data_IF_784125681047
#
_entry.id   IF_784125681047
#
_cell.length_a   1.000
_cell.length_b   1.000
_cell.length_c   1.000
_cell.angle_alpha   90.00
_cell.angle_beta   90.00
_cell.angle_gamma   90.00
#
_symmetry.space_group_name_H-M   'P 1'
#
loop_
_entity.id
_entity.type
_entity.pdbx_description
1 polymer ?
#
# COMPACT_ATOMS: atom_id res chain seq x y z
N UNK A 1 0.36 19.13 32.38
CA UNK A 1 -0.97 18.94 31.03
C UNK A 1 -0.37 19.70 30.00
N UNK A 2 0.38 19.51 28.91
CA UNK A 2 0.34 20.48 27.77
C UNK A 2 -0.59 19.99 26.38
N UNK A 3 -1.08 21.46 26.64
CA UNK A 3 -2.58 21.64 25.83
C UNK A 3 -2.35 21.02 23.77
N UNK A 4 -3.76 20.14 23.58
CA UNK A 4 -3.91 19.32 22.68
C UNK A 4 -4.73 20.23 21.60
N UNK A 5 -3.10 20.81 20.78
CA UNK A 5 -3.36 21.39 19.45
C UNK A 5 -3.33 20.01 18.56
N UNK A 6 -4.40 19.89 18.21
CA UNK A 6 -4.88 18.83 16.89
C UNK A 6 -4.36 19.71 15.85
N UNK A 7 -4.10 18.99 14.71
CA UNK A 7 -4.33 19.49 13.53
C UNK A 7 -5.80 19.72 12.64
N UNK A 8 -5.78 20.79 11.81
CA UNK A 8 -6.85 21.46 11.41
C UNK A 8 -7.46 20.39 10.37
N UNK A 9 -8.33 20.14 10.02
CA UNK A 9 -9.04 19.28 8.69
C UNK A 9 -8.32 19.90 7.13
N UNK A 10 -8.18 21.31 7.02
CA UNK A 10 -7.08 22.02 6.09
C UNK A 10 -5.49 21.12 5.79
N UNK A 11 -5.47 21.22 7.29
CA UNK A 11 -3.84 20.13 7.38
C UNK A 11 -3.96 18.92 6.96
N UNK A 12 -4.62 18.34 7.20
CA UNK A 12 -4.86 17.15 7.34
C UNK A 12 -5.59 16.86 5.58
N UNK A 13 -6.16 17.26 5.04
CA UNK A 13 -6.53 17.10 3.36
C UNK A 13 -5.03 17.97 2.75
N UNK A 14 -4.02 18.60 2.82
CA UNK A 14 -3.01 19.24 2.21
C UNK A 14 -1.83 17.78 2.50
N UNK A 15 -1.99 17.82 3.60
CA UNK A 15 -1.06 16.15 3.52
C UNK A 15 -1.42 14.93 2.82
N UNK A 16 -2.47 14.89 2.49
CA UNK A 16 -3.09 13.29 1.80
C UNK A 16 -2.83 13.64 0.48
N UNK A 17 -2.81 15.10 0.04
CA UNK A 17 -3.03 15.65 -1.04
C UNK A 17 -1.48 16.06 -1.77
N UNK A 18 -0.84 16.08 -0.47
CA UNK A 18 0.51 16.25 -0.77
C UNK A 18 1.22 17.47 -0.98
N UNK A 19 0.18 18.64 -0.99
CA UNK A 19 0.50 20.17 -1.00
C UNK A 19 0.67 20.74 0.36
N UNK A 20 1.12 19.81 1.35
CA UNK A 20 2.48 20.64 3.01
C UNK A 20 3.33 20.75 2.02
N UNK A 21 4.09 22.11 2.68
CA UNK A 21 5.72 21.84 2.56
C UNK A 21 6.51 20.62 3.44
N UNK A 22 7.57 20.30 3.30
CA UNK A 22 7.90 19.45 3.90
C UNK A 22 8.72 19.17 5.31
N UNK A 23 8.56 20.20 5.83
CA UNK A 23 8.94 20.47 7.12
C UNK A 23 7.34 20.63 8.05
N UNK A 24 6.63 21.02 7.04
CA UNK A 24 5.03 21.09 8.13
C UNK A 24 5.04 19.82 7.97
N UNK A 25 4.63 19.11 6.54
CA UNK A 25 4.45 17.38 6.74
C UNK A 25 5.03 16.82 7.23
N UNK A 26 5.97 16.44 7.79
CA UNK A 26 7.19 15.98 8.94
C UNK A 26 6.43 15.85 10.36
N UNK A 27 5.88 17.64 10.77
CA UNK A 27 5.73 17.95 11.83
C UNK A 27 4.31 17.16 11.73
N UNK A 28 3.47 17.19 11.04
CA UNK A 28 2.07 16.68 11.13
C UNK A 28 1.99 14.85 10.96
N UNK A 29 3.30 14.77 10.19
CA UNK A 29 3.21 13.14 10.40
C UNK A 29 3.50 12.57 11.80
N UNK A 30 4.86 13.23 12.54
CA UNK A 30 4.93 13.11 13.35
C UNK A 30 3.63 13.38 14.74
N UNK A 31 2.83 14.16 14.92
CA UNK A 31 2.25 14.44 15.22
C UNK A 31 0.78 13.41 14.95
N UNK A 32 0.72 13.23 14.00
CA UNK A 32 -0.29 11.81 13.74
C UNK A 32 -0.09 10.56 14.05
N UNK A 33 1.44 10.23 14.52
CA UNK A 33 2.24 9.22 15.08
C UNK A 33 2.21 8.74 16.48
N UNK A 34 1.94 9.75 17.18
CA UNK A 34 1.17 10.59 18.90
C UNK A 34 -0.55 10.92 18.45
N UNK A 35 -1.36 11.32 17.94
CA UNK A 35 -2.66 11.44 18.54
C UNK A 35 -3.23 10.26 17.40
N UNK A 36 -4.05 10.02 18.08
CA UNK A 36 -5.49 8.85 17.86
C UNK A 36 -6.70 10.19 17.35
N UNK A 37 -6.74 10.73 17.71
CA UNK A 37 -8.06 11.39 17.22
C UNK A 37 -7.87 12.01 15.60
N UNK A 38 -6.31 13.06 15.56
CA UNK A 38 -5.78 13.30 14.18
C UNK A 38 -6.16 12.25 13.19
N UNK A 39 -5.56 11.02 13.83
CA UNK A 39 -5.81 9.83 12.57
C UNK A 39 -6.85 9.59 12.06
N UNK A 40 -7.73 9.13 13.12
CA UNK A 40 -9.45 9.01 12.41
C UNK A 40 -9.75 9.90 11.71
N UNK A 41 -9.40 11.70 12.32
CA UNK A 41 -9.97 12.56 11.14
C UNK A 41 -9.70 12.47 9.94
N UNK A 42 -8.42 12.11 9.53
CA UNK A 42 -7.95 12.02 8.89
C UNK A 42 -8.11 10.86 8.04
N UNK A 43 -7.89 9.64 8.05
CA UNK A 43 -8.82 8.46 7.81
C UNK A 43 -10.40 8.68 7.25
N UNK A 44 -11.27 8.68 7.97
CA UNK A 44 -12.44 10.09 7.65
C UNK A 44 -12.47 10.83 6.26
N UNK A 45 -11.45 11.67 6.40
CA UNK A 45 -11.52 12.89 4.87
C UNK A 45 -10.68 11.81 3.98
N UNK A 46 -9.98 10.89 3.99
CA UNK A 46 -9.54 10.08 2.80
C UNK A 46 -10.91 8.79 2.17
N UNK A 47 -11.91 8.35 3.28
CA UNK A 47 -12.80 7.47 3.26
C UNK A 47 -13.77 8.51 2.25
N UNK A 48 -14.19 9.57 2.44
CA UNK A 48 -15.24 10.43 1.77
C UNK A 48 -14.46 10.70 0.20
N UNK A 49 -13.25 11.07 0.26
CA UNK A 49 -12.80 10.96 -0.78
C UNK A 49 -12.78 10.28 -1.84
N UNK A 50 -12.38 8.87 -1.50
CA UNK A 50 -12.26 7.58 -1.97
C UNK A 50 -13.77 7.46 -2.58
N UNK A 51 -14.93 7.42 -1.96
CA UNK A 51 -16.67 7.46 -2.08
C UNK A 51 -16.43 8.29 -2.83
N UNK A 52 -16.45 9.84 -2.94
CA UNK A 52 -16.25 10.20 -4.31
C UNK A 52 -15.83 10.07 -5.76
N UNK A 53 -14.66 9.65 -5.50
CA UNK A 53 -13.69 9.62 -6.49
C UNK A 53 -14.73 8.21 -7.76
N UNK A 54 -14.92 7.16 -6.46
CA UNK A 54 -15.19 5.96 -7.10
C UNK A 54 -16.97 6.69 -7.89
N UNK A 55 -17.33 7.20 -7.13
CA UNK A 55 -19.00 8.00 -7.63
C UNK A 55 -18.72 8.35 -8.68
N UNK A 56 -17.45 9.50 -8.75
CA UNK A 56 -17.33 10.70 -10.16
C UNK A 56 -17.02 9.12 -11.77
N UNK A 57 -16.30 8.17 -11.02
CA UNK A 57 -15.73 6.98 -12.36
C UNK A 57 -16.77 5.97 -12.61
N UNK A 58 -18.06 5.74 -11.65
CA UNK A 58 -19.29 5.07 -11.94
C UNK A 58 -20.42 6.19 -12.85
N UNK A 59 -20.49 7.38 -12.34
CA UNK A 59 -21.36 8.50 -12.98
C UNK A 59 -20.66 8.59 -14.24
N UNK A 60 -19.08 9.08 -14.60
CA UNK A 60 -18.78 9.69 -15.87
C UNK A 60 -18.38 8.46 -17.01
N UNK A 61 -18.67 7.58 -16.73
CA UNK A 61 -18.19 5.85 -17.50
C UNK A 61 -19.41 5.80 -18.55
N UNK A 62 -20.13 6.47 -18.53
CA UNK A 62 -20.65 6.68 -19.40
C UNK A 62 -20.95 7.72 -20.91
N UNK A 63 -19.47 8.61 -20.17
CA UNK A 63 -19.67 10.07 -21.19
C UNK A 63 -17.90 10.76 -21.18
N UNK A 64 -18.49 9.84 -23.17
CA UNK A 64 -17.37 9.97 -23.79
C UNK A 64 -15.89 9.68 -23.70
N UNK A 65 -15.69 9.00 -24.99
CA UNK A 65 -14.41 8.08 -25.54
C UNK A 65 -12.63 9.24 -25.75
N UNK A 66 -12.70 9.24 -24.54
CA UNK A 66 -10.77 10.17 -24.63
C UNK A 66 -9.90 9.65 -25.30
N UNK A 67 -9.76 8.48 -25.74
CA UNK A 67 -8.96 7.59 -26.45
C UNK A 67 -8.66 8.55 -28.15
N UNK A 68 -9.19 9.19 -28.37
CA UNK A 68 -8.93 9.39 -29.63
C UNK A 68 -7.90 11.01 -29.61
N UNK A 69 -8.60 12.04 -29.05
CA UNK A 69 -7.52 12.75 -28.62
C UNK A 69 -6.30 12.89 -27.97
N UNK A 70 -6.37 11.98 -27.14
CA UNK A 70 -5.27 11.34 -26.33
C UNK A 70 -3.82 10.12 -27.54
N UNK A 71 -4.78 9.80 -28.33
CA UNK A 71 -3.90 9.15 -29.20
C UNK A 71 -3.43 9.74 -30.49
N UNK A 72 -4.40 11.25 -30.74
CA UNK A 72 -3.82 11.99 -31.58
C UNK A 72 -2.48 12.58 -30.94
N UNK A 73 -2.83 13.47 -29.58
CA UNK A 73 -1.68 13.86 -29.19
C UNK A 73 -0.58 13.40 -29.11
N UNK A 74 -0.11 12.00 -28.73
CA UNK A 74 0.87 10.63 -28.88
C UNK A 74 0.72 10.95 -29.76
N UNK A 75 0.45 10.56 -31.17
CA UNK A 75 1.11 10.49 -32.69
C UNK A 75 1.73 11.46 -33.29
N UNK A 76 1.25 12.96 -32.35
CA UNK A 76 2.38 14.32 -32.64
C UNK A 76 3.47 14.77 -31.88
N UNK A 77 3.12 14.20 -30.69
CA UNK A 77 4.66 14.15 -30.13
C UNK A 77 5.49 13.20 -30.65
N UNK A 78 5.60 12.09 -31.43
CA UNK A 78 6.16 11.39 -31.35
C UNK A 78 6.79 11.69 -33.31
N UNK A 79 6.03 12.35 -33.76
CA UNK A 79 6.12 12.90 -34.78
C UNK A 79 6.81 13.89 -35.11
N UNK A 80 7.31 14.69 -33.72
CA UNK A 80 7.96 16.48 -33.32
C UNK A 80 9.68 15.69 -33.22
N UNK A 81 9.37 13.87 -32.74
CA UNK A 81 10.86 13.65 -32.13
C UNK A 81 11.78 13.52 -33.03
N UNK A 82 11.69 13.57 -34.32
CA UNK A 82 11.48 12.66 -35.72
C UNK A 82 12.25 14.13 -36.28
N UNK A 83 11.80 15.05 -36.29
CA UNK A 83 12.17 16.64 -36.89
C UNK A 83 13.39 16.91 -36.29
N UNK A 84 13.77 16.28 -35.02
CA UNK A 84 15.19 16.98 -34.06
C UNK A 84 16.56 16.29 -34.58
N UNK A 85 16.74 15.70 -35.17
CA UNK A 85 18.06 14.96 -35.73
C UNK A 85 18.41 15.79 -37.14
N UNK A 86 19.06 17.02 -37.01
CA UNK A 86 20.32 17.25 -37.78
C UNK A 86 20.40 19.52 -37.46
N UNK A 87 21.14 19.02 -36.18
CA UNK A 87 21.28 20.52 -35.99
C UNK A 87 22.74 20.70 -36.41
N UNK A 88 22.77 21.22 -37.86
CA UNK A 88 23.89 21.83 -38.59
C UNK A 88 24.55 22.98 -37.98
N UNK A 89 24.89 22.88 -36.72
CA UNK A 89 25.66 23.70 -36.07
C UNK A 89 26.76 23.84 -35.32
N UNK A 90 28.03 23.10 -36.55
CA UNK A 90 28.87 22.76 -35.89
C UNK A 90 29.76 23.56 -37.18
N UNK A 91 29.68 24.48 -37.99
CA UNK A 91 30.31 25.32 -39.27
C UNK A 91 30.86 26.32 -38.98
N UNK A 92 31.00 27.54 -37.58
CA UNK A 92 31.45 28.59 -37.64
C UNK A 92 32.53 28.77 -36.16
N UNK A 93 32.72 28.08 -35.62
CA UNK A 93 34.38 28.44 -34.81
C UNK A 93 35.69 27.74 -35.00
N UNK A 94 36.51 28.48 -34.97
CA UNK A 94 38.20 28.11 -35.78
C UNK A 94 39.15 27.25 -34.59
N UNK A 95 39.89 26.21 -35.12
CA UNK A 95 40.88 25.61 -34.81
C UNK A 95 41.20 25.60 -33.52
N UNK A 96 41.47 26.53 -32.91
CA UNK A 96 41.41 26.43 -31.34
C UNK A 96 40.50 25.95 -30.39
N UNK A 97 39.28 26.52 -30.53
CA UNK A 97 38.19 26.18 -29.90
C UNK A 97 37.24 24.74 -29.81
N UNK A 98 37.85 23.78 -30.86
CA UNK A 98 37.57 22.39 -31.61
C UNK A 98 38.02 21.69 -30.23
N UNK A 99 39.20 21.92 -29.24
CA UNK A 99 39.69 20.87 -28.47
C UNK A 99 39.39 20.87 -27.43
N UNK A 100 39.00 22.09 -27.07
CA UNK A 100 38.37 22.68 -25.38
C UNK A 100 36.75 21.71 -25.72
N UNK A 101 36.07 21.90 -26.64
CA UNK A 101 34.78 21.47 -26.61
C UNK A 101 34.49 20.01 -26.64
N UNK A 102 35.76 19.23 -27.53
CA UNK A 102 35.82 17.81 -27.42
C UNK A 102 36.16 17.12 -26.13
N UNK A 103 36.65 17.98 -25.21
CA UNK A 103 37.74 17.70 -23.82
C UNK A 103 36.24 17.75 -22.95
N UNK A 104 35.23 18.41 -22.89
CA UNK A 104 34.45 18.50 -22.29
C UNK A 104 33.03 17.84 -22.17
N UNK A 105 33.06 17.46 -23.58
CA UNK A 105 31.93 16.60 -24.35
C UNK A 105 32.95 14.89 -23.53
N UNK A 106 33.87 14.79 -23.72
CA UNK A 106 34.75 13.31 -23.04
C UNK A 106 34.26 13.50 -21.39
N UNK A 107 34.28 14.79 -21.16
CA UNK A 107 34.30 14.26 -19.32
C UNK A 107 32.79 14.23 -18.96
N UNK A 108 32.05 15.49 -19.69
CA UNK A 108 30.80 15.22 -19.56
C UNK A 108 29.95 13.86 -20.02
N UNK A 109 30.61 12.97 -20.80
CA UNK A 109 30.05 11.85 -21.11
C UNK A 109 30.62 10.73 -20.41
N UNK A 110 31.57 10.97 -19.61
CA UNK A 110 32.47 9.81 -18.56
C UNK A 110 31.72 10.11 -17.25
N UNK A 111 31.59 11.32 -17.19
CA UNK A 111 30.96 11.58 -15.77
C UNK A 111 29.70 10.62 -14.91
N UNK A 112 28.87 10.34 -16.02
CA UNK A 112 27.68 10.00 -15.95
C UNK A 112 27.93 8.25 -16.04
N UNK A 113 28.73 7.43 -17.21
CA UNK A 113 29.31 6.11 -16.71
C UNK A 113 29.78 5.64 -15.83
N UNK A 114 31.06 6.67 -14.49
CA UNK A 114 31.43 6.73 -13.43
C UNK A 114 30.50 6.98 -12.19
N UNK A 115 29.51 8.01 -12.65
CA UNK A 115 28.71 8.36 -11.21
C UNK A 115 27.52 7.16 -11.07
N UNK A 116 27.27 6.23 -11.93
CA UNK A 116 26.23 5.13 -12.39
C UNK A 116 27.57 3.40 -11.40
N UNK A 117 28.90 3.67 -11.47
CA UNK A 117 29.53 2.72 -10.85
C UNK A 117 29.58 2.46 -9.38
N UNK A 118 29.86 4.13 -9.18
CA UNK A 118 30.04 4.68 -7.67
C UNK A 118 28.60 4.95 -6.82
N UNK A 119 27.92 5.04 -7.57
CA UNK A 119 26.98 4.92 -6.65
C UNK A 119 25.94 3.90 -7.14
N UNK A 120 25.50 3.15 -6.60
CA UNK A 120 24.64 1.76 -6.90
C UNK A 120 23.37 2.20 -6.40
N UNK A 121 22.33 2.39 -7.15
CA UNK A 121 21.27 2.51 -6.86
C UNK A 121 20.88 1.06 -5.75
N UNK A 122 20.59 1.53 -4.59
CA UNK A 122 20.07 0.69 -3.55
C UNK A 122 19.10 0.90 -3.53
N UNK A 123 18.37 -0.69 -4.45
CA UNK A 123 16.87 -0.68 -4.31
C UNK A 123 16.39 -0.25 -3.30
N UNK A 124 15.29 0.38 -3.16
CA UNK A 124 14.25 0.74 -1.82
C UNK A 124 13.83 -0.80 -1.76
N UNK A 125 14.54 -1.31 -0.52
CA UNK A 125 13.35 -2.75 -0.40
C UNK A 125 12.77 -2.13 0.82
N UNK A 126 11.77 -2.32 0.26
CA UNK A 126 10.53 -1.97 0.77
C UNK A 126 10.60 -2.50 2.70
N UNK A 127 10.18 -1.38 3.17
CA UNK A 127 9.85 -1.55 4.63
C UNK A 127 9.07 -2.91 4.89
N UNK A 128 9.68 -4.22 5.76
CA UNK A 128 8.44 -4.78 6.53
C UNK A 128 7.67 -4.53 6.88
N UNK A 129 6.92 -4.07 6.27
CA UNK A 129 4.83 -3.74 7.25
C UNK A 129 4.47 -4.93 7.98
N UNK A 130 4.11 -4.25 8.73
CA UNK A 130 3.38 -5.25 9.66
C UNK A 130 2.26 -5.17 9.44
N UNK A 131 1.57 -4.44 8.51
CA UNK A 131 0.06 -4.21 8.44
C UNK A 131 0.12 -4.14 7.11
N UNK A 132 -0.99 -4.45 5.52
CA UNK A 132 -0.89 -4.21 4.72
C UNK A 132 -1.26 -2.87 4.03
N UNK A 133 -0.70 -2.57 2.89
CA UNK A 133 -1.43 -1.04 2.57
C UNK A 133 -2.88 -1.30 2.29
N UNK A 134 -4.10 -0.33 2.73
CA UNK A 134 -4.94 -0.18 2.67
C UNK A 134 -5.44 0.42 1.20
N UNK A 135 -4.85 0.40 -0.02
CA UNK A 135 -4.69 1.10 -0.88
C UNK A 135 -4.79 0.23 -1.79
N UNK A 136 -4.00 -1.21 -1.47
CA UNK A 136 -3.35 -2.32 -2.65
C UNK A 136 -4.47 -3.60 -2.16
N UNK A 137 -4.02 -3.69 -0.99
CA UNK A 137 -5.34 -4.98 0.06
C UNK A 137 -6.62 -4.26 1.20
N UNK A 138 -7.76 -3.94 0.67
CA UNK A 138 -8.49 -3.37 1.44
C UNK A 138 -9.46 -4.15 2.15
N UNK A 139 -9.08 -5.31 1.89
CA UNK A 139 -9.99 -6.28 2.39
C UNK A 139 -11.21 -6.86 1.91
N UNK A 140 -11.28 -7.55 0.15
CA UNK A 140 -12.20 -7.84 -0.35
C UNK A 140 -12.82 -8.86 0.05
N UNK A 141 -14.08 -9.05 0.23
CA UNK A 141 -14.62 -9.98 0.80
C UNK A 141 -15.96 -10.80 -0.22
N UNK A 142 -16.68 -11.81 -0.04
CA UNK A 142 -17.94 -12.57 -1.05
C UNK A 142 -19.07 -12.46 0.05
N UNK A 143 -19.98 -12.24 -0.65
CA UNK A 143 -21.32 -12.17 0.09
C UNK A 143 -21.78 -13.74 0.71
N UNK A 144 -21.49 -13.76 2.01
CA UNK A 144 -22.27 -14.00 3.01
C UNK A 144 -22.70 -14.09 3.94
N UNK A 145 -23.76 -14.66 4.50
CA UNK A 145 -24.50 -14.73 5.46
C UNK A 145 -23.72 -15.13 6.50
N UNK A 146 -24.05 -14.46 7.83
CA UNK A 146 -23.58 -15.33 9.33
C UNK A 146 -24.00 -16.77 9.47
N UNK A 147 -25.05 -17.65 9.38
CA UNK A 147 -25.45 -19.02 9.27
C UNK A 147 -24.50 -19.58 8.24
N UNK A 148 -24.20 -19.33 7.21
CA UNK A 148 -23.36 -19.87 5.82
C UNK A 148 -21.75 -20.25 6.01
N UNK A 149 -21.78 -18.57 6.60
CA UNK A 149 -20.12 -18.94 7.21
C UNK A 149 -20.01 -19.93 8.46
N UNK A 150 -20.38 -20.01 9.31
CA UNK A 150 -20.41 -20.57 10.41
C UNK A 150 -21.22 -22.05 10.57
N UNK A 151 -20.91 -22.54 9.10
CA UNK A 151 -21.48 -23.76 8.93
C UNK A 151 -20.22 -24.58 8.44
N UNK A 152 -19.17 -24.03 8.06
CA UNK A 152 -17.95 -25.13 7.79
C UNK A 152 -17.13 -24.48 9.04
N UNK A 153 -16.81 -26.15 9.18
CA UNK A 153 -15.60 -26.29 10.73
C UNK A 153 -14.38 -25.55 10.50
N UNK A 154 -13.98 -25.48 9.22
CA UNK A 154 -12.48 -25.41 9.01
C UNK A 154 -12.38 -24.79 7.08
N UNK A 155 -12.32 -23.41 7.52
CA UNK A 155 -12.11 -22.78 5.95
C UNK A 155 -10.91 -22.12 6.33
N UNK A 156 -9.40 -22.82 6.07
CA UNK A 156 -8.46 -22.51 5.58
C UNK A 156 -8.00 -21.57 4.59
N UNK A 157 -7.16 -21.09 4.83
CA UNK A 157 -5.98 -20.40 3.59
C UNK A 157 -6.15 -21.33 2.40
N UNK A 158 -6.83 -20.83 1.59
CA UNK A 158 -6.62 -21.68 -0.22
C UNK A 158 -4.99 -21.01 -0.30
N UNK A 159 -4.16 -22.18 -1.27
CA UNK A 159 -3.11 -22.00 -2.07
C UNK A 159 -3.54 -20.90 -2.76
N UNK A 160 -2.41 -19.97 -3.06
CA UNK A 160 -2.25 -18.73 -3.51
C UNK A 160 -1.42 -19.12 -4.89
N UNK A 161 -1.51 -19.41 -6.01
CA UNK A 161 -0.81 -19.48 -6.82
C UNK A 161 0.44 -18.53 -7.45
N UNK A 162 1.58 -19.50 -7.89
CA UNK A 162 2.63 -18.56 -8.05
C UNK A 162 2.54 -17.13 -8.92
N UNK A 163 1.83 -17.24 -9.77
CA UNK A 163 1.29 -16.27 -10.76
C UNK A 163 0.89 -15.36 -9.63
N UNK A 164 0.22 -15.38 -9.20
CA UNK A 164 -1.05 -14.51 -8.39
C UNK A 164 0.07 -13.81 -7.26
N UNK A 165 0.62 -14.93 -6.42
CA UNK A 165 1.91 -14.43 -5.74
C UNK A 165 2.75 -13.30 -6.47
N UNK A 166 3.30 -13.65 -7.56
CA UNK A 166 4.15 -12.58 -8.43
C UNK A 166 3.48 -11.30 -8.74
N UNK A 167 2.09 -11.82 -8.88
CA UNK A 167 1.28 -9.92 -8.88
C UNK A 167 1.32 -9.55 -7.93
N UNK A 168 0.85 -10.17 -7.08
CA UNK A 168 0.91 -8.69 -5.25
C UNK A 168 2.04 -8.59 -5.09
N UNK A 169 3.00 -8.71 -5.06
CA UNK A 169 4.64 -8.64 -5.51
C UNK A 169 5.11 -7.70 -5.91
N UNK A 170 4.16 -7.74 -7.43
CA UNK A 170 4.67 -6.55 -8.27
C UNK A 170 3.99 -5.06 -8.12
N UNK A 171 2.59 -5.19 -7.53
CA UNK A 171 1.75 -4.38 -6.88
C UNK A 171 2.08 -3.77 -5.91
N UNK A 172 2.87 -4.40 -4.94
CA UNK A 172 3.52 -3.96 -3.82
C UNK A 172 5.36 -3.37 -3.76
N UNK A 173 5.65 -3.51 -5.54
CA UNK A 173 6.88 -2.75 -5.86
C UNK A 173 7.58 -3.69 -5.11
N UNK A 174 7.61 -5.16 -4.63
CA UNK A 174 8.80 -5.64 -4.10
C UNK A 174 9.36 -6.76 -5.45
N UNK A 175 10.89 -6.75 -4.75
CA UNK A 175 11.31 -6.91 -6.24
C UNK A 175 13.10 -7.58 -5.45
N UNK A 176 13.06 -9.05 -5.90
CA UNK A 176 14.46 -9.38 -5.52
C UNK A 176 13.96 -9.76 -4.02
N UNK A 177 12.89 -10.26 -3.91
CA UNK A 177 12.87 -10.80 -2.35
C UNK A 177 13.54 -12.44 -2.20
N UNK A 178 14.90 -12.19 -1.24
CA UNK A 178 14.52 -13.37 -0.76
C UNK A 178 13.83 -14.63 -0.79
N UNK A 179 14.27 -15.96 -0.76
CA UNK A 179 13.08 -17.17 -0.77
C UNK A 179 12.80 -17.26 0.87
N UNK A 180 11.47 -16.92 0.78
CA UNK A 180 10.68 -17.65 2.14
C UNK A 180 10.84 -16.15 2.62
N UNK A 181 11.17 -15.27 2.83
CA UNK A 181 11.38 -13.84 2.83
C UNK A 181 9.87 -12.79 3.40
N UNK A 182 8.82 -13.52 2.49
CA UNK A 182 7.03 -13.04 2.20
C UNK A 182 6.73 -14.46 2.73
N UNK A 183 5.37 -14.25 3.07
CA UNK A 183 4.34 -15.41 2.65
C UNK A 183 3.19 -14.44 2.18
N UNK A 184 2.52 -14.74 1.14
CA UNK A 184 1.22 -13.97 0.81
C UNK A 184 0.02 -14.83 1.41
N UNK A 185 -0.31 -13.62 2.02
CA UNK A 185 -1.85 -13.99 3.03
C UNK A 185 -2.81 -13.12 2.87
N UNK A 186 -4.07 -14.08 3.31
CA UNK A 186 -5.46 -13.29 3.36
C UNK A 186 -5.23 -11.80 4.33
N UNK A 187 -5.82 -10.49 3.92
CA UNK A 187 -5.92 -9.80 5.45
C UNK A 187 -7.36 -10.38 5.70
N UNK A 188 -8.39 -10.43 5.31
CA UNK A 188 -9.38 -11.46 5.71
C UNK A 188 -9.30 -12.94 5.10
N UNK A 189 -8.99 -13.77 6.39
CA UNK A 189 -9.39 -14.82 5.94
C UNK A 189 -10.59 -15.61 5.01
N UNK A 190 -10.70 -16.51 4.30
CA UNK A 190 -12.00 -17.44 3.86
C UNK A 190 -13.01 -17.52 5.01
N UNK A 191 -12.76 -18.04 6.17
CA UNK A 191 -13.18 -18.32 7.81
C UNK A 191 -13.81 -16.98 7.93
N UNK A 192 -13.60 -15.63 7.98
CA UNK A 192 -14.50 -14.35 7.91
C UNK A 192 -15.35 -14.08 6.66
N UNK A 193 -14.92 -15.01 5.68
CA UNK A 193 -15.92 -14.08 3.91
C UNK A 193 -14.94 -13.79 3.36
N UNK A 194 -13.80 -13.82 3.44
CA UNK A 194 -12.56 -13.39 2.56
C UNK A 194 -12.84 -13.96 1.30
N UNK A 195 -12.41 -13.15 0.35
CA UNK A 195 -12.61 -13.20 -1.07
C UNK A 195 -11.15 -13.88 -1.57
N UNK A 196 -11.07 -14.61 -2.49
CA UNK A 196 -10.02 -15.02 -3.41
C UNK A 196 -9.99 -14.34 -4.12
N UNK A 197 -8.84 -12.77 -3.92
CA UNK A 197 -8.99 -11.57 -4.73
C UNK A 197 -7.83 -10.53 -4.53
N UNK A 198 -6.86 -10.50 -5.57
CA UNK A 198 -5.44 -9.47 -5.18
C UNK A 198 -5.70 -8.38 -4.01
N UNK A 199 -7.45 -8.04 -4.15
CA UNK A 199 -7.27 -6.55 -3.12
C UNK A 199 -7.88 -7.24 -1.74
N UNK A 200 -7.82 -8.86 -1.26
CA UNK A 200 -7.86 -9.39 -0.47
C UNK A 200 -6.15 -10.15 0.25
N UNK A 201 -5.64 -10.00 -0.71
CA UNK A 201 -4.05 -10.71 -0.74
C UNK A 201 -2.74 -9.84 -0.92
N UNK A 202 -1.93 -9.86 0.34
CA UNK A 202 -0.63 -8.81 0.80
C UNK A 202 0.52 -9.81 0.98
N UNK A 203 1.52 -9.17 1.11
CA UNK A 203 3.16 -9.88 1.15
C UNK A 203 3.25 -9.92 2.64
N UNK A 204 2.65 -10.47 3.51
CA UNK A 204 3.15 -10.52 4.67
C UNK A 204 4.79 -11.08 5.10
N UNK A 205 5.54 -10.36 6.18
CA UNK A 205 6.92 -10.33 5.99
C UNK A 205 6.99 -11.41 7.75
N UNK A 206 8.00 -12.71 6.88
CA UNK A 206 8.67 -13.58 7.79
C UNK A 206 9.42 -13.04 9.18
N UNK A 207 9.74 -11.75 8.47
CA UNK A 207 10.99 -11.02 9.50
C UNK A 207 10.71 -10.44 10.78
N UNK A 208 9.16 -10.67 10.82
CA UNK A 208 8.54 -9.68 12.26
C UNK A 208 8.33 -10.60 13.37
N UNK A 209 9.00 -10.12 14.25
CA UNK A 209 8.85 -11.20 15.57
C UNK A 209 7.70 -11.27 16.48
N UNK A 210 7.16 -9.77 16.48
CA UNK A 210 6.16 -9.35 17.52
C UNK A 210 4.75 -9.97 16.95
N UNK A 211 4.83 -9.19 15.53
CA UNK A 211 2.94 -8.85 15.45
C UNK A 211 3.73 -9.86 14.02
N UNK A 212 3.31 -11.24 14.41
CA UNK A 212 3.70 -12.31 13.01
C UNK A 212 2.11 -12.84 12.55
N UNK A 213 2.07 -14.14 11.15
CA UNK A 213 1.00 -14.47 11.29
C UNK A 213 0.50 -15.52 12.20
N UNK A 214 0.99 -16.05 12.81
CA UNK A 214 0.97 -16.25 14.18
C UNK A 214 -0.23 -15.58 15.15
N UNK A 215 0.02 -14.81 15.53
CA UNK A 215 -0.68 -13.66 15.74
C UNK A 215 -2.18 -12.95 15.14
N UNK A 216 -1.66 -12.99 14.10
CA UNK A 216 -3.03 -12.77 13.25
C UNK A 216 -3.82 -14.20 12.90
N UNK A 217 -3.67 -15.35 13.06
CA UNK A 217 -4.44 -16.63 13.14
C UNK A 217 -5.19 -16.90 14.02
N UNK A 218 -4.80 -16.06 15.75
CA UNK A 218 -5.53 -16.01 16.54
C UNK A 218 -6.49 -15.09 16.57
N UNK A 219 -6.37 -13.87 16.22
CA UNK A 219 -7.00 -13.09 15.94
C UNK A 219 -8.64 -13.27 14.85
N UNK A 220 -8.01 -13.73 14.17
CA UNK A 220 -8.88 -14.78 12.90
C UNK A 220 -9.64 -15.80 13.55
N UNK A 221 -9.14 -16.46 14.17
CA UNK A 221 -9.98 -17.84 14.89
C UNK A 221 -10.93 -17.15 16.21
N UNK A 222 -10.46 -16.08 16.92
CA UNK A 222 -10.85 -15.06 17.71
C UNK A 222 -12.13 -14.84 16.89
N UNK A 223 -11.94 -13.71 16.37
CA UNK A 223 -13.49 -13.22 15.70
C UNK A 223 -14.25 -13.84 15.16
N UNK A 224 -13.69 -15.26 14.66
CA UNK A 224 -14.56 -16.32 14.20
C UNK A 224 -15.71 -16.90 15.14
N UNK A 225 -15.05 -17.20 16.14
CA UNK A 225 -16.01 -17.52 17.16
C UNK A 225 -16.74 -16.44 17.57
N UNK A 226 -16.45 -15.26 18.00
CA UNK A 226 -16.89 -14.09 18.16
C UNK A 226 -18.38 -13.82 16.83
N UNK A 227 -18.51 -14.05 15.91
CA UNK A 227 -18.92 -13.75 14.64
C UNK A 227 -20.37 -15.14 15.05
N UNK A 228 -19.34 -16.20 15.36
CA UNK A 228 -20.43 -17.54 15.34
C UNK A 228 -21.00 -17.86 16.50
N UNK A 229 -21.03 -17.32 17.59
CA UNK A 229 -21.68 -17.15 19.05
C UNK A 229 -22.42 -15.84 19.14
N UNK A 230 -22.53 -15.13 17.72
CA UNK A 230 -23.68 -14.08 18.06
C UNK A 230 -22.90 -12.88 18.81
N UNK A 231 -21.67 -12.60 19.62
CA UNK A 231 -20.97 -11.63 20.14
C UNK A 231 -21.01 -10.28 19.26
N UNK A 232 -20.57 -11.05 18.10
CA UNK A 232 -20.07 -10.14 16.87
C UNK A 232 -20.81 -10.27 15.85
N UNK A 233 -21.29 -8.77 15.45
CA UNK A 233 -21.51 -8.98 13.87
C UNK A 233 -20.04 -9.12 12.57
N UNK A 234 -20.78 -9.98 11.69
CA UNK A 234 -19.34 -10.15 10.57
C UNK A 234 -19.12 -9.14 9.78
N UNK A 235 -19.69 -7.79 9.87
CA UNK A 235 -19.02 -7.04 8.72
C UNK A 235 -18.36 -6.47 9.92
N UNK A 236 -18.83 -5.66 11.09
CA UNK A 236 -18.23 -5.58 12.26
C UNK A 236 -16.47 -6.07 11.95
N UNK A 237 -16.72 -7.53 12.17
CA UNK A 237 -15.35 -8.33 12.35
C UNK A 237 -14.31 -7.92 11.05
N UNK A 238 -15.10 -8.11 9.98
CA UNK A 238 -14.80 -7.63 8.66
C UNK A 238 -13.74 -6.38 8.71
N UNK A 239 -14.63 -5.25 8.75
CA UNK A 239 -14.24 -3.79 9.43
C UNK A 239 -12.89 -3.40 9.84
N UNK A 240 -13.22 -4.16 11.25
CA UNK A 240 -12.19 -4.22 12.36
C UNK A 240 -10.51 -5.23 11.41
N UNK A 241 -10.44 -6.15 10.84
CA UNK A 241 -9.27 -6.66 10.45
C UNK A 241 -8.83 -5.71 9.37
N UNK A 242 -9.41 -5.47 8.77
CA UNK A 242 -8.87 -4.93 7.34
C UNK A 242 -8.08 -3.51 7.59
N UNK A 243 -9.18 -3.11 8.42
CA UNK A 243 -8.42 -1.52 8.94
C UNK A 243 -7.35 -1.41 9.48
N UNK A 244 -7.17 -2.31 10.73
CA UNK A 244 -5.75 -2.53 10.78
C UNK A 244 -6.02 -3.82 11.92
N UNK A 245 -5.53 -4.86 11.82
CA UNK A 245 -5.89 -6.22 12.10
C UNK A 245 -4.80 -6.37 13.72
N UNK A 246 -3.60 -5.38 13.75
CA UNK A 246 -2.75 -5.05 15.06
C UNK A 246 -4.00 -4.56 16.01
N UNK A 247 -5.02 -3.51 15.67
CA UNK A 247 -5.40 -2.62 16.33
C UNK A 247 -7.15 -3.70 16.55
N UNK A 248 -6.88 -4.43 15.85
CA UNK A 248 -8.23 -5.21 15.92
C UNK A 248 -7.75 -6.43 17.56
N UNK A 249 -6.71 -7.02 16.81
CA UNK A 249 -6.05 -7.98 17.96
C UNK A 249 -5.54 -7.57 19.09
N UNK A 250 -5.75 -6.04 19.30
CA UNK A 250 -4.92 -5.44 20.92
C UNK A 250 -7.05 -5.32 21.56
N UNK A 251 -7.84 -5.17 20.56
CA UNK A 251 -9.34 -4.56 20.94
C UNK A 251 -9.72 -5.47 21.61
N UNK A 252 -9.86 -7.14 20.70
CA UNK A 252 -10.29 -8.31 20.58
C UNK A 252 -9.90 -8.98 21.88
N UNK A 253 -8.12 -8.97 22.10
CA UNK A 253 -7.72 -9.81 23.47
C UNK A 253 -7.36 -9.08 24.60
N UNK A 254 -7.58 -7.43 24.66
CA UNK A 254 -7.60 -6.72 25.45
C UNK A 254 -6.61 -6.76 26.29
N UNK A 255 -5.55 -6.39 25.52
CA UNK A 255 -3.79 -6.59 25.24
C UNK A 255 -3.34 -5.53 24.41
N UNK A 256 -1.93 -4.83 24.87
CA UNK A 256 -1.41 -4.08 24.45
C UNK A 256 -0.11 -4.60 23.53
N UNK A 257 0.19 -5.77 23.72
CA UNK A 257 1.06 -6.45 22.59
C UNK A 257 0.67 -7.77 22.73
N UNK A 258 1.24 -8.94 21.76
CA UNK A 258 1.04 -10.26 21.36
C UNK A 258 1.06 -11.32 23.00
N UNK A 259 -0.72 -12.40 22.99
CA UNK A 259 -0.43 -13.03 24.05
C UNK A 259 0.41 -14.32 23.85
N UNK A 260 1.16 -15.07 24.84
CA UNK A 260 1.98 -16.07 24.69
C UNK A 260 0.94 -17.11 24.03
N UNK A 261 1.00 -18.91 23.62
CA UNK A 261 0.58 -19.30 23.58
C UNK A 261 -0.65 -19.94 24.63
N UNK A 262 -0.54 -20.03 25.66
CA UNK A 262 -1.05 -20.54 27.01
C UNK A 262 -2.11 -19.90 27.35
N UNK A 263 -1.45 -18.16 27.02
CA UNK A 263 -2.35 -17.12 27.58
C UNK A 263 -4.11 -17.15 26.21
N UNK A 264 -3.13 -17.18 24.85
CA UNK A 264 -4.75 -17.40 23.65
C UNK A 264 -5.55 -18.64 23.96
N UNK A 265 -5.29 -19.66 24.45
CA UNK A 265 -5.80 -20.19 24.77
C UNK A 265 -7.31 -20.49 25.73
N UNK A 266 -6.72 -19.76 26.87
CA UNK A 266 -7.45 -19.27 27.76
C UNK A 266 -8.85 -18.09 27.53
N UNK A 267 -8.61 -17.00 26.71
CA UNK A 267 -9.21 -16.03 26.24
C UNK A 267 -10.41 -16.42 25.65
N UNK A 268 -10.02 -17.44 24.55
CA UNK A 268 -10.91 -18.13 23.07
C UNK A 268 -12.08 -18.89 23.65
N UNK A 269 -11.98 -19.02 24.96
CA UNK A 269 -13.16 -19.72 25.66
C UNK A 269 -14.91 -19.34 25.86
N UNK A 270 -14.64 -18.25 25.55
CA UNK A 270 -15.56 -17.23 26.22
C UNK A 270 -16.63 -16.91 25.01
#
# INVERSE_FOLDING_TARGET
MPHEFHLSDRELLMLADGELPPREAARAETHLAACWECRTRKQELETAISEFVRFQRSSFKSTTPADGPKALLRARVAQQADIHSHSGLLFFLGPKLGWAALLLILISGLTPLIWRQIVPERPLQPVPSTVPNPSLTPGATVLLSQPALCREFNVNNKFVPVALQKKVFAEYGIRGAEPGAYEIDYLITPALGGADDIHNLWPESNRMALWNAHVKDALEDRLRAMVCGGQLDLHVAQRDISTNWIEAYKKYFHTDRPLHGNQQSGRNRF
#
